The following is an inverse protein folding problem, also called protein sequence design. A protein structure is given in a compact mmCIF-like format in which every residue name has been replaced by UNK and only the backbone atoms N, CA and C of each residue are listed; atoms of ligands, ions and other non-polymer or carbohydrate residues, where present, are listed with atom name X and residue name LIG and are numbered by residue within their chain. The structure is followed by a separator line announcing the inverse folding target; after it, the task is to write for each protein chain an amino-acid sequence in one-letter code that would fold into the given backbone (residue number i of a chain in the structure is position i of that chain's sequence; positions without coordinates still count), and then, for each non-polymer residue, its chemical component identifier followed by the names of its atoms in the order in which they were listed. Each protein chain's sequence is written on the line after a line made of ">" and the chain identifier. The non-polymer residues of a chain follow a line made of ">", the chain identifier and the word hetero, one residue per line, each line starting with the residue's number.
data_IF_504121740679
#
_entry.id   IF_504121740679
#
_cell.length_a   1.000
_cell.length_b   1.000
_cell.length_c   1.000
_cell.angle_alpha   90.00
_cell.angle_beta   90.00
_cell.angle_gamma   90.00
#
_symmetry.space_group_name_H-M   'P 1'
#
loop_
_entity.id
_entity.type
_entity.pdbx_description
1 polymer ?
#
# COMPACT_ATOMS: atom_id res chain seq x y z
N UNK A 1 10.34 38.69 -48.52
CA UNK A 1 9.41 37.62 -48.37
C UNK A 1 9.49 37.29 -46.61
N UNK A 2 8.67 37.55 -46.36
CA UNK A 2 7.69 37.43 -45.02
C UNK A 2 9.20 37.23 -43.30
N UNK A 3 9.47 38.45 -42.87
CA UNK A 3 9.93 38.30 -41.10
C UNK A 3 7.90 38.45 -40.97
N UNK A 4 7.79 37.46 -39.78
CA UNK A 4 6.39 37.67 -39.25
C UNK A 4 6.99 38.30 -37.91
N UNK A 5 5.93 39.24 -37.32
CA UNK A 5 6.31 39.75 -35.85
C UNK A 5 5.78 39.04 -34.75
N UNK A 6 6.18 39.04 -33.35
CA UNK A 6 5.89 38.85 -32.43
C UNK A 6 5.30 40.08 -31.82
N UNK A 7 3.81 40.33 -31.52
CA UNK A 7 2.96 41.30 -30.88
C UNK A 7 2.76 40.92 -29.64
N UNK A 8 2.91 41.86 -28.17
CA UNK A 8 2.17 40.80 -27.00
C UNK A 8 1.28 41.95 -26.91
N UNK A 9 0.44 40.88 -26.39
CA UNK A 9 -1.11 41.42 -25.93
C UNK A 9 -1.19 41.78 -24.40
N UNK A 10 -0.99 43.10 -24.02
CA UNK A 10 -1.38 43.51 -22.69
C UNK A 10 -2.78 42.99 -21.86
N UNK A 11 -2.65 42.02 -20.61
CA UNK A 11 -3.49 42.02 -19.55
C UNK A 11 -4.79 42.77 -19.72
N UNK A 12 -5.78 42.15 -19.09
CA UNK A 12 -6.72 42.05 -18.16
C UNK A 12 -7.02 41.69 -17.16
N UNK A 13 -6.64 42.53 -15.91
CA UNK A 13 -7.05 42.12 -14.34
C UNK A 13 -8.56 42.22 -14.43
N UNK A 14 -9.24 41.37 -13.42
CA UNK A 14 -10.74 41.39 -12.86
C UNK A 14 -10.08 40.76 -11.38
N UNK A 15 -9.87 42.24 -10.58
CA UNK A 15 -10.53 41.81 -9.36
C UNK A 15 -11.87 42.31 -9.27
N UNK A 16 -12.76 41.52 -8.00
CA UNK A 16 -13.73 41.61 -6.97
C UNK A 16 -13.59 40.44 -6.70
N UNK A 17 -14.17 40.55 -5.08
CA UNK A 17 -14.06 41.16 -4.05
C UNK A 17 -13.99 40.25 -2.64
N UNK A 18 -13.10 40.70 -1.49
CA UNK A 18 -12.74 40.36 -0.61
C UNK A 18 -14.32 41.03 0.11
N UNK A 19 -14.98 39.88 0.29
CA UNK A 19 -15.63 40.17 1.61
C UNK A 19 -15.77 39.40 2.96
N UNK A 20 -15.29 39.94 4.34
CA UNK A 20 -15.59 40.04 5.27
C UNK A 20 -16.61 40.19 6.24
N UNK A 21 -16.83 39.08 6.85
CA UNK A 21 -17.78 38.81 8.36
C UNK A 21 -18.91 38.80 8.44
N UNK A 22 -19.53 38.44 9.49
CA UNK A 22 -18.99 38.07 11.17
C UNK A 22 -19.06 36.61 11.53
N UNK A 23 -18.78 35.95 12.58
CA UNK A 23 -19.44 34.59 13.27
C UNK A 23 -20.71 35.52 14.05
N UNK A 24 -21.75 34.32 13.77
CA UNK A 24 -22.82 34.19 14.74
C UNK A 24 -22.93 32.87 15.29
N UNK A 25 -22.83 32.62 16.63
CA UNK A 25 -23.44 31.61 17.40
C UNK A 25 -24.88 31.39 17.14
N UNK A 26 -25.92 30.50 16.49
CA UNK A 26 -26.91 29.97 17.14
C UNK A 26 -27.22 28.70 16.99
N UNK A 27 -27.39 27.89 18.09
CA UNK A 27 -28.04 26.22 18.40
C UNK A 27 -29.67 26.30 18.19
N UNK A 28 -29.81 25.30 17.13
CA UNK A 28 -30.50 24.22 17.13
C UNK A 28 -30.67 23.34 16.33
N UNK A 29 -31.28 21.89 16.71
CA UNK A 29 -30.95 20.99 16.01
C UNK A 29 -32.34 20.73 15.04
N UNK A 30 -31.79 20.80 13.18
CA UNK A 30 -32.53 20.17 12.00
C UNK A 30 -31.53 19.49 11.60
N UNK A 31 -32.13 17.52 11.71
CA UNK A 31 -31.60 16.43 11.02
C UNK A 31 -31.74 16.77 9.18
N UNK A 32 -30.46 17.14 9.14
CA UNK A 32 -30.26 17.01 7.51
C UNK A 32 -29.48 15.55 7.13
N UNK A 33 -29.88 14.26 6.59
CA UNK A 33 -29.61 13.23 6.48
C UNK A 33 -28.28 13.53 6.05
N UNK A 34 -26.96 13.67 6.23
CA UNK A 34 -25.66 13.44 5.22
C UNK A 34 -25.31 12.61 4.13
N UNK A 35 -25.70 13.08 2.96
CA UNK A 35 -25.29 12.40 1.95
C UNK A 35 -23.57 11.66 2.36
N UNK A 36 -24.03 10.57 2.38
CA UNK A 36 -22.20 9.55 3.11
C UNK A 36 -21.13 10.20 2.24
N UNK A 37 -20.05 11.10 2.48
CA UNK A 37 -19.00 11.18 1.69
C UNK A 37 -18.39 9.42 1.57
N UNK A 38 -18.26 9.50 -0.04
CA UNK A 38 -16.92 8.34 0.05
C UNK A 38 -15.77 8.88 -0.08
N UNK A 39 -15.19 9.30 0.89
CA UNK A 39 -13.53 10.02 1.23
C UNK A 39 -12.44 8.55 0.73
N UNK A 40 -11.66 9.33 0.02
CA UNK A 40 -10.40 8.57 0.08
C UNK A 40 -10.33 7.26 0.98
N UNK A 41 -10.75 6.92 1.95
CA UNK A 41 -10.74 6.37 3.02
C UNK A 41 -11.13 4.68 2.45
N UNK A 42 -12.23 5.14 1.40
CA UNK A 42 -13.00 3.64 0.65
C UNK A 42 -11.90 2.94 0.22
N UNK A 43 -11.31 3.18 -0.45
CA UNK A 43 -10.00 3.24 -1.42
C UNK A 43 -8.17 2.84 -0.24
N UNK A 44 -8.25 3.11 0.88
CA UNK A 44 -7.47 3.23 1.60
C UNK A 44 -7.25 1.37 1.95
N UNK A 45 -6.74 0.67 0.93
CA UNK A 45 -6.16 -0.72 1.26
C UNK A 45 -5.04 -0.96 2.10
N UNK A 46 -4.55 -0.29 2.99
CA UNK A 46 -3.72 -0.24 4.01
C UNK A 46 -3.67 -1.68 4.84
N UNK A 47 -3.24 -2.73 4.18
CA UNK A 47 -2.88 -4.10 5.62
C UNK A 47 -4.16 -4.63 5.23
N UNK A 48 -4.25 -5.10 4.14
CA UNK A 48 -5.25 -6.03 3.23
C UNK A 48 -5.01 -7.45 3.53
N UNK A 49 -5.23 -7.74 4.92
CA UNK A 49 -5.22 -8.64 6.35
C UNK A 49 -5.56 -7.92 7.56
N UNK A 50 -6.27 -7.15 6.86
CA UNK A 50 -6.73 -6.36 8.99
C UNK A 50 -7.59 -7.17 9.66
N UNK A 51 -7.02 -6.88 11.14
CA UNK A 51 -8.04 -7.06 11.95
C UNK A 51 -7.17 -6.54 13.36
N UNK A 52 -7.37 -5.73 13.35
CA UNK A 52 -7.05 -4.54 14.56
C UNK A 52 -5.66 -3.75 13.61
N UNK A 53 -6.02 -2.12 13.54
CA UNK A 53 -4.89 -1.44 13.51
C UNK A 53 -3.75 -1.47 14.42
N UNK A 54 -2.44 -1.85 13.67
CA UNK A 54 -1.17 -1.42 14.43
C UNK A 54 -0.74 0.23 14.15
N UNK A 55 -2.48 1.14 14.60
CA UNK A 55 -2.58 2.64 14.83
C UNK A 55 -1.60 2.90 15.71
N UNK A 56 -0.62 2.57 15.95
CA UNK A 56 0.48 2.97 17.53
C UNK A 56 1.60 3.26 16.08
N UNK A 57 2.56 4.70 16.12
CA UNK A 57 3.61 4.65 15.71
C UNK A 57 4.74 3.73 16.76
N UNK A 58 5.71 2.84 16.20
CA UNK A 58 6.20 2.05 16.52
C UNK A 58 7.68 3.10 16.57
N UNK A 59 8.17 3.66 18.34
CA UNK A 59 8.82 4.33 18.54
C UNK A 59 10.22 3.83 18.52
N UNK A 60 10.17 2.51 17.97
CA UNK A 60 11.46 1.44 17.91
C UNK A 60 12.12 1.06 16.92
N UNK A 61 13.18 0.68 16.30
CA UNK A 61 13.47 0.12 15.47
C UNK A 61 13.18 -1.34 15.65
N UNK A 62 12.22 -1.85 13.96
CA UNK A 62 11.85 -3.37 14.01
C UNK A 62 11.86 -3.60 12.05
N UNK A 63 11.85 -4.92 12.26
CA UNK A 63 11.97 -5.25 10.82
C UNK A 63 11.04 -6.02 10.63
N UNK A 64 10.70 -6.55 9.35
CA UNK A 64 10.09 -7.57 9.39
C UNK A 64 10.34 -8.80 9.50
N UNK A 65 9.98 -9.53 9.80
CA UNK A 65 10.71 -11.40 9.75
C UNK A 65 8.95 -12.30 9.87
N UNK A 66 8.90 -12.84 9.27
CA UNK A 66 7.83 -13.66 8.52
C UNK A 66 8.01 -14.96 9.47
N UNK A 67 7.37 -15.20 10.54
CA UNK A 67 7.25 -16.50 11.29
C UNK A 67 6.84 -17.90 9.98
N UNK A 68 7.23 -18.96 11.07
CA UNK A 68 6.86 -19.88 10.46
C UNK A 68 5.38 -20.49 10.75
N UNK A 69 5.76 -21.92 10.67
CA UNK A 69 3.69 -22.78 10.44
C UNK A 69 4.13 -22.81 12.22
N UNK A 70 4.58 -22.32 13.19
CA UNK A 70 4.00 -22.53 14.67
C UNK A 70 4.17 -21.10 15.49
N UNK A 71 4.51 -20.13 14.27
CA UNK A 71 4.43 -18.62 15.05
C UNK A 71 6.09 -18.57 15.22
N UNK A 72 6.93 -19.41 14.92
CA UNK A 72 8.30 -18.65 15.81
C UNK A 72 8.83 -17.81 14.60
N UNK A 73 9.80 -16.64 15.42
CA UNK A 73 10.92 -16.37 14.30
C UNK A 73 11.90 -17.32 14.58
N UNK A 74 12.36 -17.56 12.90
CA UNK A 74 13.47 -18.59 13.04
C UNK A 74 15.25 -17.75 13.32
N UNK A 75 16.24 -18.52 13.04
CA UNK A 75 17.26 -17.67 13.18
C UNK A 75 17.95 -16.97 12.07
N UNK A 76 16.89 -17.41 10.92
CA UNK A 76 17.59 -16.85 9.84
C UNK A 76 16.22 -15.96 9.08
N UNK A 77 16.51 -14.41 9.18
CA UNK A 77 15.63 -13.92 8.65
C UNK A 77 15.41 -13.80 6.95
N UNK A 78 14.55 -13.46 6.79
CA UNK A 78 14.34 -13.21 5.13
C UNK A 78 14.67 -14.97 4.18
N UNK A 79 13.82 -15.83 4.77
CA UNK A 79 14.66 -17.46 4.92
C UNK A 79 13.39 -18.07 4.01
N UNK A 80 12.69 -16.73 3.38
CA UNK A 80 11.94 -17.39 2.10
C UNK A 80 12.13 -16.61 0.71
N UNK A 81 11.25 -16.69 -0.38
CA UNK A 81 10.68 -16.03 -1.02
C UNK A 81 9.80 -15.05 -0.99
N UNK A 82 10.08 -13.98 -1.86
CA UNK A 82 9.21 -13.38 -1.67
C UNK A 82 8.93 -12.58 -3.40
N UNK A 83 7.43 -12.41 -3.42
CA UNK A 83 7.06 -11.52 -4.54
C UNK A 83 6.31 -10.72 -4.22
N UNK A 84 6.79 -9.19 -5.04
CA UNK A 84 6.27 -7.71 -4.96
C UNK A 84 5.58 -7.60 -5.95
N UNK A 85 4.25 -7.66 -5.82
CA UNK A 85 3.44 -7.34 -7.32
C UNK A 85 2.83 -5.85 -6.93
N UNK A 86 3.90 -4.86 -7.74
CA UNK A 86 2.73 -3.62 -7.83
C UNK A 86 2.20 -3.56 -8.82
N UNK A 87 0.81 -3.19 -8.62
CA UNK A 87 -0.51 -2.77 -9.18
C UNK A 87 -1.00 -1.20 -9.22
N UNK A 88 -1.58 -0.84 -10.31
CA UNK A 88 -2.33 0.91 -10.38
C UNK A 88 -2.59 1.10 -11.42
N UNK A 89 -3.97 2.09 -10.71
CA UNK A 89 -4.61 3.00 -12.13
C UNK A 89 -4.21 4.11 -11.92
N UNK A 90 -4.43 4.99 -12.72
CA UNK A 90 -4.59 6.51 -13.26
C UNK A 90 -5.64 6.82 -13.95
N UNK A 91 -5.66 8.01 -13.69
CA UNK A 91 -7.30 8.26 -13.67
C UNK A 91 -6.90 9.90 -14.69
N UNK A 92 -6.69 9.96 -16.25
CA UNK A 92 -5.91 11.29 -16.70
C UNK A 92 -7.29 12.12 -17.58
N UNK A 93 -8.76 11.41 -16.99
CA UNK A 93 -9.93 12.80 -17.36
C UNK A 93 -9.52 14.01 -15.80
N UNK A 94 -9.92 15.00 -16.61
CA UNK A 94 -9.78 16.31 -15.39
C UNK A 94 -10.72 16.35 -14.24
N UNK A 95 -11.76 15.67 -14.60
CA UNK A 95 -12.57 14.96 -13.00
C UNK A 95 -11.88 13.55 -12.30
N UNK A 96 -10.90 13.01 -12.85
CA UNK A 96 -10.11 12.40 -12.18
C UNK A 96 -11.26 10.94 -11.44
N UNK A 97 -11.01 11.03 -10.35
CA UNK A 97 -12.28 9.56 -10.32
C UNK A 97 -13.74 9.63 -10.58
N UNK A 98 -14.08 11.09 -10.87
CA UNK A 98 -15.36 11.44 -11.27
C UNK A 98 -15.51 11.22 -12.24
N UNK A 99 -14.62 10.73 -13.06
CA UNK A 99 -14.89 10.46 -14.72
C UNK A 99 -15.70 9.12 -14.84
N UNK A 100 -16.28 9.06 -16.07
CA UNK A 100 -16.73 7.66 -16.73
C UNK A 100 -16.06 6.44 -16.45
N UNK A 101 -16.68 5.60 -15.92
CA UNK A 101 -16.10 4.60 -15.49
C UNK A 101 -15.32 4.36 -13.97
N UNK A 102 -14.75 5.38 -13.89
CA UNK A 102 -13.96 5.56 -12.89
C UNK A 102 -14.15 4.38 -11.42
N UNK A 103 -15.87 4.55 -10.91
CA UNK A 103 -15.82 3.63 -9.73
C UNK A 103 -16.12 2.34 -10.06
N UNK A 104 -16.76 1.90 -11.14
CA UNK A 104 -17.00 0.66 -11.80
C UNK A 104 -15.37 0.18 -11.97
N UNK A 105 -14.05 0.72 -12.23
CA UNK A 105 -12.76 0.23 -12.38
C UNK A 105 -12.49 -0.18 -10.74
N UNK A 106 -12.44 1.05 -9.94
CA UNK A 106 -12.09 0.95 -8.23
C UNK A 106 -13.05 0.24 -7.83
N UNK A 107 -14.37 -0.58 -7.61
CA UNK A 107 -15.21 -1.33 -7.11
C UNK A 107 -14.82 -2.74 -7.33
N UNK A 108 -14.32 -2.89 -8.89
CA UNK A 108 -13.63 -4.01 -9.40
C UNK A 108 -12.55 -4.64 -9.32
N UNK A 109 -11.76 -3.37 -8.62
CA UNK A 109 -10.40 -3.81 -8.17
C UNK A 109 -10.42 -4.39 -7.11
N UNK A 110 -11.44 -3.24 -5.85
CA UNK A 110 -11.59 -3.82 -4.73
C UNK A 110 -12.34 -5.07 -4.53
N UNK A 111 -12.93 -5.40 -5.43
CA UNK A 111 -13.85 -6.72 -5.30
C UNK A 111 -12.69 -7.94 -5.56
N UNK A 112 -11.71 -7.96 -6.29
CA UNK A 112 -10.78 -8.67 -6.89
C UNK A 112 -9.73 -8.76 -5.54
N UNK A 113 -9.15 -7.71 -4.74
CA UNK A 113 -8.12 -7.62 -3.57
C UNK A 113 -8.80 -7.99 -2.60
N UNK A 114 -10.39 -8.06 -2.11
CA UNK A 114 -11.13 -8.88 -0.85
C UNK A 114 -11.50 -10.42 -1.50
N UNK A 115 -11.45 -10.95 -2.46
CA UNK A 115 -11.37 -11.86 -3.13
C UNK A 115 -10.13 -12.91 -3.38
N UNK A 116 -8.43 -12.05 -3.12
CA UNK A 116 -7.42 -12.13 -2.93
C UNK A 116 -7.10 -12.13 -1.69
N UNK A 117 -7.61 -11.69 -0.61
CA UNK A 117 -7.54 -12.03 0.96
C UNK A 117 -8.42 -12.63 1.77
N UNK A 118 -9.51 -13.25 1.29
CA UNK A 118 -10.12 -14.28 1.47
C UNK A 118 -9.64 -15.44 0.94
N UNK A 119 -9.29 -15.89 -0.10
CA UNK A 119 -8.18 -17.01 -0.23
C UNK A 119 -6.68 -16.81 -0.14
N UNK A 120 -6.51 -16.31 0.34
CA UNK A 120 -5.31 -15.64 0.63
C UNK A 120 -3.88 -16.76 1.24
N UNK A 121 -4.60 -18.15 1.22
CA UNK A 121 -3.76 -19.40 1.84
C UNK A 121 -3.83 -19.86 0.04
N UNK A 122 -4.78 -20.03 -0.54
CA UNK A 122 -4.85 -20.73 -1.59
C UNK A 122 -3.93 -20.03 -2.82
N UNK A 123 -3.56 -18.83 -2.77
CA UNK A 123 -2.97 -17.91 -3.47
C UNK A 123 -1.60 -17.49 -3.20
N UNK A 124 -1.28 -17.83 -1.78
CA UNK A 124 -0.19 -17.64 -1.16
C UNK A 124 0.19 -16.10 -1.00
N UNK A 125 -1.14 -15.51 -0.95
CA UNK A 125 -1.18 -13.70 -0.75
C UNK A 125 -0.59 -13.50 0.92
N UNK A 126 0.34 -12.57 1.12
CA UNK A 126 0.60 -12.23 2.07
C UNK A 126 -0.26 -10.64 2.77
N UNK A 127 -0.50 -9.81 2.09
CA UNK A 127 -0.98 -9.05 2.33
C UNK A 127 -0.86 -7.82 1.23
N UNK A 128 -1.60 -6.90 1.32
CA UNK A 128 -1.22 -5.74 0.52
C UNK A 128 -1.16 -4.23 0.93
N UNK A 129 -0.83 -3.15 0.96
CA UNK A 129 -0.84 -1.58 0.98
C UNK A 129 -1.26 -0.81 -0.26
N UNK A 130 -1.61 0.11 0.46
CA UNK A 130 -2.15 1.06 -0.84
C UNK A 130 -1.10 2.75 -0.94
N UNK A 131 -0.85 3.21 -2.32
CA UNK A 131 -0.17 4.33 -1.88
C UNK A 131 -1.05 5.57 -3.39
N UNK A 132 -1.06 6.23 -2.86
CA UNK A 132 -1.34 7.70 -4.04
C UNK A 132 -0.61 8.27 -4.14
N UNK A 133 -0.14 8.48 -5.55
CA UNK A 133 0.39 9.37 -6.30
C UNK A 133 0.41 10.72 -6.18
N UNK A 134 1.65 11.56 -5.63
CA UNK A 134 1.64 12.96 -5.58
C UNK A 134 2.23 13.62 -6.74
N UNK A 135 2.67 12.98 -7.66
CA UNK A 135 3.25 13.39 -8.60
C UNK A 135 2.72 14.70 -9.78
N UNK A 136 1.33 14.77 -9.45
CA UNK A 136 0.90 15.29 -10.25
C UNK A 136 -0.59 16.12 -9.13
N UNK A 137 -0.58 17.23 -9.38
CA UNK A 137 -1.73 18.06 -8.81
C UNK A 137 -2.87 17.62 -8.11
N UNK A 138 -3.47 16.76 -9.48
CA UNK A 138 -4.70 15.73 -9.59
C UNK A 138 -4.92 14.76 -8.61
N UNK A 139 -3.73 14.12 -8.01
CA UNK A 139 -3.43 12.89 -7.14
C UNK A 139 -4.37 11.83 -7.97
N UNK A 140 -4.68 11.84 -8.93
CA UNK A 140 -5.32 10.65 -9.70
C UNK A 140 -4.76 9.61 -9.93
N UNK A 141 -4.02 8.71 -9.33
CA UNK A 141 -2.88 7.41 -9.36
C UNK A 141 -2.69 6.83 -8.03
N UNK A 142 -3.91 5.96 -8.14
CA UNK A 142 -3.37 4.61 -6.90
C UNK A 142 -2.62 3.19 -7.24
N UNK A 143 -1.82 3.41 -6.55
CA UNK A 143 -1.08 2.19 -6.54
C UNK A 143 -0.94 1.52 -5.57
N UNK A 144 -1.43 0.17 -5.31
CA UNK A 144 -0.81 -1.18 -4.54
C UNK A 144 0.38 -2.16 -4.43
N UNK A 145 0.92 -2.09 -3.83
CA UNK A 145 1.72 -3.21 -3.48
C UNK A 145 1.26 -4.20 -2.81
N UNK A 146 0.70 -5.41 -3.13
CA UNK A 146 1.12 -6.73 -2.67
C UNK A 146 2.19 -7.45 -3.23
N UNK A 147 1.77 -8.29 -1.58
CA UNK A 147 2.68 -9.55 -1.12
C UNK A 147 2.56 -11.63 -1.51
N UNK A 148 3.42 -11.86 -2.00
CA UNK A 148 2.89 -12.76 -2.31
C UNK A 148 4.35 -14.02 -1.96
N UNK A 149 3.78 -15.28 -1.25
CA UNK A 149 5.13 -16.23 -1.11
C UNK A 149 5.71 -16.77 -2.12
N UNK A 150 5.01 -16.49 -3.80
CA UNK A 150 5.86 -17.51 -4.68
C UNK A 150 4.66 -16.45 -6.18
N UNK A 151 5.25 -16.76 -7.47
CA UNK A 151 4.78 -16.17 -8.47
C UNK A 151 3.56 -17.46 -9.03
N UNK A 152 3.66 -18.59 -8.94
CA UNK A 152 2.96 -19.35 -9.16
C UNK A 152 0.94 -19.17 -8.37
N UNK A 153 1.19 -18.61 -7.23
CA UNK A 153 0.18 -18.18 -6.59
C UNK A 153 -0.21 -17.24 -7.04
N UNK A 154 0.25 -15.84 -7.81
CA UNK A 154 0.14 -15.24 -8.09
C UNK A 154 -0.25 -15.17 -9.88
N UNK A 155 0.07 -15.96 -10.44
CA UNK A 155 -0.22 -16.48 -11.77
C UNK A 155 -1.28 -17.14 -11.47
N UNK A 156 -2.17 -18.12 -10.20
CA UNK A 156 -2.81 -18.84 -10.35
C UNK A 156 -4.44 -17.94 -10.05
N UNK A 157 -4.12 -17.00 -9.28
CA UNK A 157 -5.12 -15.68 -8.90
C UNK A 157 -5.56 -14.95 -10.33
N UNK A 158 -4.67 -14.92 -10.89
CA UNK A 158 -4.35 -13.88 -12.40
C UNK A 158 -5.51 -15.00 -13.20
N UNK A 159 -5.25 -16.05 -13.61
CA UNK A 159 -6.29 -17.06 -14.29
C UNK A 159 -7.58 -17.31 -13.81
N UNK A 160 -7.85 -16.94 -11.75
CA UNK A 160 -8.71 -17.65 -11.45
C UNK A 160 -10.15 -17.24 -11.47
N UNK A 161 -11.41 -17.38 -11.59
CA UNK A 161 -12.43 -16.82 -11.22
C UNK A 161 -12.90 -15.44 -10.44
N UNK A 162 -11.84 -14.83 -10.12
CA UNK A 162 -12.05 -14.11 -9.06
C UNK A 162 -11.67 -12.77 -9.76
N UNK A 163 -10.94 -12.96 -10.90
CA UNK A 163 -9.67 -12.11 -11.64
C UNK A 163 -10.19 -11.86 -12.69
N UNK A 164 -10.55 -13.41 -13.59
CA UNK A 164 -10.82 -13.16 -15.29
C UNK A 164 -12.26 -12.93 -15.74
N UNK A 165 -13.21 -12.72 -14.72
CA UNK A 165 -14.72 -11.41 -15.26
C UNK A 165 -14.27 -10.26 -15.63
N UNK A 166 -13.13 -9.99 -14.75
CA UNK A 166 -13.11 -8.42 -14.31
C UNK A 166 -11.79 -8.28 -15.81
N UNK A 167 -10.99 -8.98 -16.28
CA UNK A 167 -9.99 -9.19 -16.95
C UNK A 167 -10.92 -8.80 -18.33
N UNK A 168 -12.28 -9.48 -18.41
CA UNK A 168 -12.90 -10.12 -19.65
C UNK A 168 -13.68 -8.70 -19.84
N UNK A 169 -14.39 -8.43 -18.94
CA UNK A 169 -15.20 -6.88 -18.92
C UNK A 169 -14.16 -6.03 -19.49
N UNK A 170 -12.82 -5.77 -18.56
CA UNK A 170 -11.67 -4.55 -19.19
C UNK A 170 -11.36 -4.38 -20.57
N UNK A 171 -10.80 -5.47 -20.94
CA UNK A 171 -11.23 -6.11 -22.56
C UNK A 171 -11.87 -5.42 -23.24
N UNK A 172 -13.06 -5.85 -22.88
CA UNK A 172 -14.20 -5.59 -24.47
C UNK A 172 -14.36 -4.10 -24.01
N UNK A 173 -14.02 -3.29 -22.70
CA UNK A 173 -14.64 -1.77 -22.65
C UNK A 173 -13.58 -0.96 -22.75
N UNK A 174 -12.40 -1.28 -23.26
CA UNK A 174 -11.09 -0.34 -22.56
C UNK A 174 -11.19 0.48 -24.14
N UNK A 175 -11.93 0.39 -24.99
CA UNK A 175 -11.66 0.78 -26.11
C UNK A 175 -12.37 2.19 -25.77
N UNK A 176 -13.32 2.24 -25.17
CA UNK A 176 -14.09 3.13 -24.29
C UNK A 176 -13.96 4.12 -23.02
N UNK A 177 -13.07 3.64 -22.59
CA UNK A 177 -12.06 4.26 -21.08
C UNK A 177 -11.02 4.72 -21.85
N UNK A 178 -10.76 5.87 -22.82
CA UNK A 178 -8.76 5.77 -23.43
C UNK A 178 -8.56 6.83 -22.25
N UNK A 179 -9.25 7.17 -20.95
CA UNK A 179 -8.76 8.12 -19.66
C UNK A 179 -8.09 7.56 -18.71
N UNK A 180 -8.57 5.80 -18.56
CA UNK A 180 -8.13 5.21 -17.74
C UNK A 180 -7.23 4.15 -18.13
N UNK A 181 -5.82 4.67 -17.22
CA UNK A 181 -4.78 3.78 -17.36
C UNK A 181 -4.63 2.59 -15.85
N UNK A 182 -3.94 1.36 -16.84
CA UNK A 182 -3.97 0.50 -15.53
C UNK A 182 -2.15 -0.04 -16.02
N UNK A 183 -1.65 -0.56 -14.66
CA UNK A 183 -0.26 -0.75 -14.87
C UNK A 183 -0.16 -2.13 -13.90
N UNK A 184 0.99 -2.70 -14.02
CA UNK A 184 1.71 -3.68 -12.95
C UNK A 184 3.38 -3.63 -12.89
N UNK A 185 3.77 -4.73 -12.32
CA UNK A 185 5.22 -4.64 -12.28
C UNK A 185 5.30 -5.91 -11.37
N UNK A 186 5.64 -7.14 -11.59
CA UNK A 186 5.96 -7.82 -10.86
C UNK A 186 7.60 -8.42 -10.81
N UNK A 187 8.21 -8.46 -9.47
CA UNK A 187 9.50 -8.51 -9.25
C UNK A 187 9.28 -10.17 -7.87
N UNK A 188 10.02 -10.78 -8.42
CA UNK A 188 10.43 -12.32 -7.53
C UNK A 188 12.19 -11.94 -6.88
N UNK A 189 11.88 -12.20 -5.64
CA UNK A 189 13.14 -11.71 -4.78
C UNK A 189 13.21 -13.16 -4.11
N UNK A 190 14.21 -13.60 -4.46
CA UNK A 190 14.90 -15.08 -3.55
C UNK A 190 15.22 -14.56 -2.18
N UNK A 191 15.32 -15.79 -1.30
CA UNK A 191 15.48 -15.89 0.38
C UNK A 191 16.85 -15.06 0.55
N UNK A 192 16.83 -13.91 0.97
CA UNK A 192 18.14 -13.74 1.94
C UNK A 192 18.63 -12.25 0.92
N UNK A 193 17.29 -12.11 -0.49
CA UNK A 193 17.68 -10.75 -1.18
C UNK A 193 16.35 -10.18 -0.63
N UNK A 194 15.46 -10.03 0.46
CA UNK A 194 14.98 -9.28 1.06
C UNK A 194 15.00 -8.61 2.76
N UNK A 195 14.91 -7.32 2.87
CA UNK A 195 14.68 -7.14 4.36
C UNK A 195 13.60 -5.84 4.02
N UNK A 196 13.08 -5.26 5.60
CA UNK A 196 12.40 -4.29 6.20
C UNK A 196 13.53 -3.47 7.23
N UNK A 197 13.27 -2.33 7.27
CA UNK A 197 13.24 -1.56 8.59
C UNK A 197 12.41 -0.63 8.49
N UNK A 198 11.78 -0.16 9.63
CA UNK A 198 10.71 0.37 10.09
C UNK A 198 11.24 1.50 11.39
N UNK A 199 11.50 2.70 11.92
CA UNK A 199 11.96 3.32 12.73
C UNK A 199 11.13 4.47 12.76
N UNK A 200 10.74 4.68 14.21
CA UNK A 200 9.78 5.96 14.50
C UNK A 200 8.74 5.94 13.55
N UNK A 201 7.94 5.16 12.89
CA UNK A 201 7.11 5.15 11.72
C UNK A 201 5.91 4.24 11.97
N UNK A 202 4.85 4.31 11.61
CA UNK A 202 3.76 3.88 10.96
C UNK A 202 3.90 2.75 10.37
N UNK A 203 3.47 1.41 10.65
CA UNK A 203 3.89 0.04 9.78
C UNK A 203 3.02 0.14 8.26
N UNK A 204 3.68 0.08 7.52
CA UNK A 204 3.64 -0.30 5.73
C UNK A 204 4.09 -1.29 5.30
N UNK A 205 4.35 -1.11 4.27
CA UNK A 205 4.26 -2.71 2.82
C UNK A 205 4.47 -3.99 3.90
N UNK A 206 5.49 -4.78 3.94
CA UNK A 206 5.45 -6.18 4.40
C UNK A 206 5.21 -6.08 6.10
N UNK A 207 6.10 -5.11 6.55
CA UNK A 207 5.89 -5.12 8.44
C UNK A 207 4.24 -4.67 8.26
N UNK A 208 3.48 -3.96 7.70
CA UNK A 208 2.00 -3.99 7.94
C UNK A 208 0.66 -5.36 7.34
N UNK A 209 1.58 -6.40 7.57
CA UNK A 209 0.90 -7.38 6.96
C UNK A 209 0.82 -8.46 8.79
N UNK A 210 -0.29 -9.34 8.05
CA UNK A 210 -0.63 -10.30 9.38
C UNK A 210 -0.53 -12.13 8.89
N UNK A 211 -0.05 -12.75 10.15
CA UNK A 211 -0.30 -14.20 9.44
C UNK A 211 -0.97 -14.81 10.57
N UNK A 212 -1.88 -15.78 9.83
CA UNK A 212 -2.94 -16.32 10.75
C UNK A 212 -2.47 -17.78 11.31
N UNK A 213 -2.11 -17.88 12.33
CA UNK A 213 -1.78 -18.85 13.54
C UNK A 213 -2.57 -19.82 14.31
N UNK A 214 -2.36 -20.58 14.76
CA UNK A 214 -2.95 -21.67 15.63
C UNK A 214 -2.22 -20.96 16.86
N UNK A 215 -3.21 -20.83 17.92
CA UNK A 215 -2.24 -20.01 19.32
C UNK A 215 -1.97 -21.64 20.33
N UNK A 216 -0.48 -21.72 20.57
CA UNK A 216 -0.15 -22.65 21.36
C UNK A 216 -1.12 -22.72 22.80
N UNK A 217 -0.96 -23.65 22.76
CA UNK A 217 -1.88 -24.90 24.00
C UNK A 217 -3.75 -24.98 23.49
N UNK A 218 -4.15 -23.61 23.07
CA UNK A 218 -5.59 -23.08 23.00
C UNK A 218 -6.13 -23.88 21.33
N UNK A 219 -5.44 -23.59 20.34
CA UNK A 219 -5.48 -24.19 19.08
C UNK A 219 -6.15 -22.78 18.43
N UNK A 220 -6.66 -21.78 18.54
CA UNK A 220 -7.68 -20.62 18.68
C UNK A 220 -6.63 -20.05 17.34
N UNK A 221 -7.45 -19.81 16.60
CA UNK A 221 -7.35 -18.66 15.64
C UNK A 221 -6.80 -17.00 15.98
N UNK A 222 -5.24 -16.90 15.96
CA UNK A 222 -5.01 -15.89 15.99
C UNK A 222 -4.05 -15.01 15.36
N UNK A 223 -4.06 -13.65 15.09
CA UNK A 223 -3.01 -13.10 14.00
C UNK A 223 -2.03 -12.43 14.45
N UNK A 224 -0.57 -12.85 13.99
CA UNK A 224 0.52 -12.12 14.43
C UNK A 224 0.97 -11.52 13.21
N UNK A 225 1.30 -10.53 14.13
CA UNK A 225 2.26 -9.61 13.02
C UNK A 225 4.12 -9.68 13.14
N UNK A 226 4.86 -9.87 11.52
CA UNK A 226 5.96 -9.87 11.88
C UNK A 226 6.85 -9.17 11.97
N UNK A 227 6.48 -8.56 12.92
CA UNK A 227 7.18 -7.24 13.07
C UNK A 227 8.32 -7.81 14.26
N UNK A 228 9.56 -7.67 14.39
CA UNK A 228 10.34 -7.65 15.77
C UNK A 228 11.28 -6.70 16.18
N UNK A 229 11.48 -6.56 17.28
CA UNK A 229 13.14 -5.86 17.68
C UNK A 229 14.39 -5.69 16.76
N UNK A 230 14.45 -4.68 15.88
CA UNK A 230 15.73 -4.73 14.86
C UNK A 230 16.75 -3.78 15.47
N UNK A 231 16.49 -3.15 16.52
CA UNK A 231 17.47 -2.73 17.36
C UNK A 231 19.18 -3.44 17.75
N UNK A 232 18.85 -4.46 18.14
CA UNK A 232 19.89 -5.36 18.64
C UNK A 232 20.03 -6.56 18.14
N UNK A 233 20.87 -7.36 17.91
CA UNK A 233 21.31 -8.47 17.66
C UNK A 233 21.85 -9.09 15.73
N UNK A 234 21.12 -9.68 15.57
CA UNK A 234 21.43 -9.72 13.87
C UNK A 234 20.50 -9.41 13.17
N UNK A 235 19.85 -8.24 13.74
CA UNK A 235 18.70 -7.52 12.48
C UNK A 235 19.35 -6.12 12.62
N UNK A 236 19.97 -5.50 13.24
CA UNK A 236 20.65 -4.46 13.67
C UNK A 236 21.36 -3.79 12.31
N UNK A 237 21.77 -4.89 11.29
CA UNK A 237 22.21 -4.42 10.52
C UNK A 237 21.80 -4.75 9.03
N UNK A 238 21.74 -4.14 7.66
CA UNK A 238 20.84 -4.37 6.33
C UNK A 238 21.38 -6.20 6.42
N UNK A 239 22.25 -6.64 6.36
CA UNK A 239 23.27 -7.89 5.76
C UNK A 239 22.65 -8.91 6.53
N UNK A 240 22.74 -8.32 7.94
CA UNK A 240 21.90 -9.68 9.27
C UNK A 240 20.40 -9.61 8.92
N UNK A 241 19.63 -8.68 8.47
CA UNK A 241 18.39 -8.74 8.06
C UNK A 241 18.07 -9.24 6.66
N UNK A 242 18.73 -9.72 6.32
CA UNK A 242 18.86 -10.61 5.04
C UNK A 242 19.56 -12.23 4.90
N UNK A 243 20.28 -12.14 6.23
CA UNK A 243 20.90 -13.41 6.72
C UNK A 243 22.21 -13.50 5.53
N UNK A 244 22.66 -12.45 5.41
CA UNK A 244 24.00 -12.23 4.53
C UNK A 244 25.30 -12.05 5.81
N UNK A 245 24.93 -12.02 7.12
CA UNK A 245 26.26 -11.71 7.97
C UNK A 245 26.18 -11.93 9.67
N UNK A 246 26.71 -11.61 10.31
CA UNK A 246 26.77 -11.50 11.44
C UNK A 246 25.99 -10.39 12.33
N UNK A 247 25.87 -9.63 11.46
CA UNK A 247 25.58 -8.11 11.93
C UNK A 247 26.68 -7.53 12.40
N UNK A 248 28.12 -7.67 12.38
CA UNK A 248 29.21 -6.61 12.86
C UNK A 248 29.68 -5.48 11.96
N UNK A 249 28.40 -5.29 10.79
CA UNK A 249 28.68 -4.17 9.49
C UNK A 249 29.10 -2.61 10.55
N UNK A 250 28.57 -2.76 11.26
CA UNK A 250 28.51 -1.33 12.02
C UNK A 250 29.32 -1.04 13.59
N UNK A 251 30.27 -2.07 13.55
CA UNK A 251 31.57 -2.51 14.50
C UNK A 251 32.22 -1.37 14.23
N UNK A 252 32.53 -0.26 14.79
CA UNK A 252 33.89 0.75 14.87
C UNK A 252 33.46 1.62 13.93
N UNK A 253 31.80 1.66 13.00
CA UNK A 253 31.26 2.50 11.75
C UNK A 253 30.36 3.93 12.98
N UNK A 254 29.83 3.59 13.58
CA UNK A 254 28.90 4.21 14.36
C UNK A 254 29.45 4.61 15.58
N UNK A 255 29.42 6.17 15.81
CA UNK A 255 30.17 6.75 17.04
C UNK A 255 29.36 6.67 18.35
N UNK A 256 28.15 6.68 18.14
CA UNK A 256 26.88 6.50 19.23
C UNK A 256 25.64 5.88 18.70
N UNK A 257 25.49 4.71 19.05
CA UNK A 257 24.55 4.02 18.83
C UNK A 257 23.35 4.53 20.06
N UNK A 258 22.32 4.97 19.26
CA UNK A 258 21.19 5.74 19.60
C UNK A 258 19.92 4.29 20.64
N UNK A 259 20.82 2.86 19.99
CA UNK A 259 20.13 1.79 20.83
C UNK A 259 20.84 0.78 21.77
N UNK A 260 22.11 1.26 22.33
CA UNK A 260 23.09 0.48 23.11
C UNK A 260 22.84 1.29 24.75
N UNK A 261 21.32 1.37 25.07
CA UNK A 261 21.42 2.11 26.58
C UNK A 261 20.98 0.92 27.40
#
# INVERSE_FOLDING_TARGET
>A
MGRSQYSPGQLRTHNMAVLSRPRTRSTDAGRWSTCNHASSSDFDLQGVRYRAPVDRNHKEQTSTVIPDSEGKYGSKPSNQDLVVFLIGARYNHPLGLFSPHAFTVGNAFVDMVTNLDKHAEEFGYLGATSWQSTSAAANNELMIVCYFKNVEGLHKFALSDYHMPTWNWWNSKVREMPHISIYHETYHVPAGNWESIHINSKLSGLGSVSFKMPEEGTGKEVYQHPIVDASKGLLKTSAGRMARSDAKEHENKIDVDPYDM
#
